data_IF_974942332546
#
_entry.id   IF_974942332546
#
_cell.length_a   1.000
_cell.length_b   1.000
_cell.length_c   1.000
_cell.angle_alpha   90.00
_cell.angle_beta   90.00
_cell.angle_gamma   90.00
#
_symmetry.space_group_name_H-M   'P 1'
#
loop_
_entity.id
_entity.type
_entity.pdbx_description
1 polymer ?
#
# COMPACT_ATOMS: atom_id res chain seq x y z
N UNK A 1 72.94 9.19 -16.84
CA UNK A 1 72.66 9.99 -16.18
C UNK A 1 71.90 9.95 -14.65
N UNK A 2 73.52 10.40 -13.54
CA UNK A 2 72.99 10.63 -12.29
C UNK A 2 72.15 11.66 -11.80
N UNK A 3 70.90 10.97 -10.98
CA UNK A 3 70.42 12.04 -9.86
C UNK A 3 70.57 11.24 -8.50
N UNK A 4 71.12 12.40 -8.25
CA UNK A 4 71.88 12.50 -6.55
C UNK A 4 70.51 12.65 -5.59
N UNK A 5 70.55 11.17 -4.47
CA UNK A 5 70.15 12.05 -3.36
C UNK A 5 70.55 13.20 -2.63
N UNK A 6 69.55 14.22 -2.12
CA UNK A 6 70.71 14.91 -0.98
C UNK A 6 69.19 14.99 0.22
N UNK A 7 69.43 15.41 1.58
CA UNK A 7 68.31 14.99 2.43
C UNK A 7 68.10 15.83 3.33
N UNK A 8 67.48 15.46 4.47
CA UNK A 8 66.84 16.11 5.82
C UNK A 8 65.41 17.42 5.59
N UNK A 9 64.31 16.43 5.95
CA UNK A 9 63.33 17.18 6.70
C UNK A 9 63.21 16.58 8.09
N UNK A 10 63.57 17.17 9.12
CA UNK A 10 63.28 16.65 10.55
C UNK A 10 61.99 16.76 11.10
N UNK A 11 61.22 15.88 9.97
CA UNK A 11 59.85 16.17 11.06
C UNK A 11 59.85 14.74 11.01
N UNK A 12 59.10 14.27 12.13
CA UNK A 12 58.47 12.00 11.95
C UNK A 12 57.95 11.91 11.24
N UNK A 13 58.47 11.23 10.39
CA UNK A 13 57.64 10.36 9.32
C UNK A 13 56.88 9.40 10.34
N UNK A 14 55.56 10.35 10.19
CA UNK A 14 54.48 9.65 10.17
C UNK A 14 54.79 8.36 8.77
N UNK A 15 54.26 7.12 9.32
CA UNK A 15 54.27 6.20 8.76
C UNK A 15 53.24 5.88 7.66
N UNK A 16 53.36 5.68 6.60
CA UNK A 16 52.39 5.87 5.84
C UNK A 16 51.14 5.04 5.27
N UNK A 17 51.02 4.30 6.79
CA UNK A 17 49.61 3.83 7.34
C UNK A 17 48.99 4.50 8.17
N UNK A 18 49.66 5.81 8.55
CA UNK A 18 49.02 6.19 9.27
C UNK A 18 48.50 7.71 8.82
N UNK A 19 48.97 8.16 7.06
CA UNK A 19 47.97 9.14 6.30
C UNK A 19 47.19 8.17 5.73
N UNK A 20 47.05 6.88 5.36
CA UNK A 20 45.72 6.36 4.93
C UNK A 20 44.55 6.22 5.99
N UNK A 21 44.41 6.60 7.33
CA UNK A 21 43.77 6.69 8.79
C UNK A 21 42.67 7.95 8.48
N UNK A 22 43.27 8.88 7.74
CA UNK A 22 42.72 10.56 7.39
C UNK A 22 41.58 10.51 6.95
N UNK A 23 40.62 9.41 7.31
CA UNK A 23 39.21 9.42 7.49
C UNK A 23 38.42 8.25 7.56
N UNK A 24 38.33 7.61 8.27
CA UNK A 24 37.86 6.18 8.58
C UNK A 24 36.11 6.31 7.98
N UNK A 25 35.68 7.31 8.33
CA UNK A 25 34.10 7.66 8.12
C UNK A 25 33.94 8.49 6.79
N UNK A 26 33.14 7.80 5.98
CA UNK A 26 32.48 9.34 4.75
C UNK A 26 31.96 10.31 5.26
N UNK A 27 32.47 11.45 4.74
CA UNK A 27 32.47 12.77 5.00
C UNK A 27 32.58 13.25 6.60
N UNK A 28 33.20 12.67 7.16
CA UNK A 28 33.30 12.79 8.76
C UNK A 28 31.77 12.79 9.23
N UNK A 29 31.11 11.90 9.03
CA UNK A 29 29.46 12.07 9.12
C UNK A 29 28.67 13.45 9.11
N UNK A 30 29.57 13.82 8.41
CA UNK A 30 28.91 15.25 7.90
C UNK A 30 28.87 16.15 8.99
N UNK A 31 29.66 15.78 10.20
CA UNK A 31 29.32 16.02 11.21
C UNK A 31 27.79 16.55 12.30
N UNK A 32 27.38 15.47 11.78
CA UNK A 32 25.97 15.18 12.60
C UNK A 32 25.74 13.78 12.62
N UNK A 33 26.98 12.93 13.42
CA UNK A 33 27.01 11.79 13.84
C UNK A 33 28.26 11.34 14.89
N UNK A 34 28.40 10.05 15.16
CA UNK A 34 29.49 9.78 15.96
C UNK A 34 30.17 8.63 14.53
N UNK A 35 31.34 8.79 14.53
CA UNK A 35 31.98 7.65 13.57
C UNK A 35 32.57 6.31 14.58
N UNK A 36 32.47 5.75 13.93
CA UNK A 36 32.61 4.12 15.01
C UNK A 36 32.88 2.96 14.27
N UNK A 37 34.26 1.95 14.27
CA UNK A 37 34.93 1.19 13.46
C UNK A 37 34.36 1.89 11.78
N UNK A 38 34.33 2.87 11.44
CA UNK A 38 34.14 3.27 9.65
C UNK A 38 32.70 3.39 9.51
N UNK A 39 31.64 3.32 10.40
CA UNK A 39 30.15 3.19 9.98
C UNK A 39 29.92 4.80 11.41
N UNK A 40 28.75 5.25 10.43
CA UNK A 40 28.55 6.35 11.29
C UNK A 40 26.98 6.37 11.90
N UNK A 41 27.19 6.94 13.18
CA UNK A 41 26.10 6.26 14.00
C UNK A 41 25.55 7.77 14.30
N UNK A 42 24.81 8.41 13.61
CA UNK A 42 23.54 9.55 12.88
C UNK A 42 23.04 9.68 14.07
N UNK A 43 22.88 11.05 14.25
CA UNK A 43 22.33 12.18 15.32
C UNK A 43 20.69 11.62 14.94
N UNK A 44 19.94 12.37 15.73
CA UNK A 44 18.25 12.36 15.26
C UNK A 44 17.80 13.20 14.35
N UNK A 45 17.47 12.48 13.57
CA UNK A 45 16.71 13.68 12.48
C UNK A 45 17.54 13.21 10.77
N UNK A 46 19.00 13.11 11.02
CA UNK A 46 19.89 12.75 10.01
C UNK A 46 19.81 11.29 9.52
N UNK A 47 20.24 11.03 8.46
CA UNK A 47 20.18 9.69 7.93
C UNK A 47 21.25 9.51 6.59
N UNK A 48 21.35 8.25 6.20
CA UNK A 48 22.30 7.93 5.31
C UNK A 48 24.27 7.61 5.43
N UNK A 49 24.51 6.86 4.94
CA UNK A 49 26.10 6.48 5.39
C UNK A 49 26.83 7.48 5.89
N UNK A 50 26.68 8.42 5.56
CA UNK A 50 27.44 10.00 5.55
C UNK A 50 26.55 10.67 6.68
N UNK A 51 25.13 10.33 7.13
CA UNK A 51 24.68 11.17 8.36
C UNK A 51 24.22 12.47 6.91
N UNK A 52 24.26 13.08 5.89
CA UNK A 52 23.67 13.90 4.94
C UNK A 52 22.31 14.15 5.06
N UNK A 53 21.63 13.12 5.35
CA UNK A 53 20.66 12.76 4.56
C UNK A 53 19.56 13.77 5.58
N UNK A 54 18.25 14.59 5.43
CA UNK A 54 17.52 14.74 5.84
C UNK A 54 15.99 14.61 5.19
N UNK A 55 15.16 14.23 6.40
CA UNK A 55 13.68 13.81 5.56
C UNK A 55 13.02 15.40 5.05
N UNK A 56 13.67 16.49 5.47
CA UNK A 56 12.76 17.41 4.41
C UNK A 56 13.28 17.71 3.14
N UNK A 57 14.28 16.92 2.77
CA UNK A 57 14.46 17.07 1.74
C UNK A 57 13.70 15.67 0.80
N UNK A 58 13.48 16.25 -0.20
CA UNK A 58 12.81 14.76 -1.27
C UNK A 58 14.03 14.24 -1.77
N UNK A 59 13.51 12.37 -2.03
CA UNK A 59 15.09 11.74 -2.67
C UNK A 59 15.54 12.01 -3.85
N UNK A 60 16.48 11.81 -4.28
CA UNK A 60 16.97 11.57 -5.68
C UNK A 60 16.02 10.67 -6.42
N UNK A 61 15.52 10.60 -7.94
CA UNK A 61 15.22 9.43 -8.72
C UNK A 61 15.84 9.52 -9.65
N UNK A 62 15.78 7.91 -10.72
CA UNK A 62 16.72 7.62 -11.20
C UNK A 62 15.63 7.56 -12.83
N UNK A 63 15.25 8.77 -13.73
CA UNK A 63 14.09 8.48 -14.40
C UNK A 63 14.07 7.50 -15.30
N UNK A 64 15.55 7.35 -16.05
CA UNK A 64 16.20 6.73 -17.24
C UNK A 64 16.10 5.00 -16.70
N UNK A 65 16.06 5.14 -15.04
CA UNK A 65 15.83 3.28 -14.69
C UNK A 65 14.61 2.74 -14.25
N UNK A 66 13.77 3.67 -14.21
CA UNK A 66 11.88 3.34 -14.16
C UNK A 66 11.58 2.81 -15.23
N UNK A 67 10.73 1.46 -14.99
CA UNK A 67 9.85 1.26 -15.64
C UNK A 67 8.72 1.56 -16.11
N UNK A 68 8.38 2.88 -17.21
CA UNK A 68 7.65 3.56 -17.74
C UNK A 68 6.55 3.28 -18.26
N UNK A 69 6.47 1.96 -19.04
CA UNK A 69 5.92 0.91 -19.59
C UNK A 69 5.27 -0.40 -18.89
N UNK A 70 4.41 -0.24 -18.40
CA UNK A 70 3.57 -1.95 -18.15
C UNK A 70 2.49 -2.19 -18.55
N UNK A 71 2.70 -3.76 -19.02
CA UNK A 71 1.73 -4.31 -19.51
C UNK A 71 1.09 -4.61 -18.89
N UNK A 72 -0.39 -4.75 -19.05
CA UNK A 72 -1.40 -5.35 -18.17
C UNK A 72 -1.97 -5.82 -18.65
N UNK A 73 -1.30 -6.96 -20.02
CA UNK A 73 -1.48 -8.68 -20.59
C UNK A 73 -0.88 -9.56 -19.97
N UNK A 74 0.67 -9.07 -19.59
CA UNK A 74 1.96 -9.74 -18.66
C UNK A 74 1.72 -9.72 -17.58
N UNK A 75 1.27 -8.66 -16.60
CA UNK A 75 1.45 -8.77 -15.36
C UNK A 75 0.61 -7.53 -14.20
N UNK A 76 0.00 -7.66 -13.34
CA UNK A 76 -1.04 -7.02 -12.52
C UNK A 76 -0.68 -5.83 -12.47
N UNK A 77 0.47 -4.71 -13.16
CA UNK A 77 0.83 -3.09 -12.62
C UNK A 77 0.63 -2.66 -11.72
N UNK A 78 0.43 -3.67 -10.41
CA UNK A 78 0.51 -3.40 -8.82
C UNK A 78 1.37 -2.24 -8.30
N UNK A 79 2.84 -2.69 -8.57
CA UNK A 79 3.88 -2.49 -7.68
C UNK A 79 5.26 -2.06 -8.52
N UNK A 80 5.49 -1.21 -8.09
CA UNK A 80 6.31 0.03 -9.20
C UNK A 80 7.80 0.19 -8.39
N UNK A 81 8.94 -0.30 -9.04
CA UNK A 81 10.24 -0.46 -8.10
C UNK A 81 10.48 1.01 -8.54
N UNK A 82 10.92 2.11 -8.02
CA UNK A 82 11.41 3.25 -7.99
C UNK A 82 12.87 3.29 -7.64
N UNK A 83 13.95 3.22 -9.02
CA UNK A 83 15.24 3.96 -8.32
C UNK A 83 15.83 5.10 -8.29
N UNK A 84 16.67 5.04 -7.32
CA UNK A 84 17.04 6.75 -6.81
C UNK A 84 18.00 6.40 -5.74
N UNK A 85 18.36 7.33 -4.77
CA UNK A 85 19.18 7.60 -3.83
C UNK A 85 18.29 8.40 -2.76
N UNK A 86 18.66 8.44 -1.68
CA UNK A 86 18.45 9.00 -0.38
C UNK A 86 16.93 8.67 0.31
N UNK A 87 16.75 7.55 -0.33
CA UNK A 87 15.01 6.83 0.62
C UNK A 87 15.66 6.33 1.72
N UNK A 88 14.67 7.24 3.15
CA UNK A 88 14.85 6.73 4.36
C UNK A 88 13.52 5.96 4.66
N UNK A 89 14.07 4.69 5.34
CA UNK A 89 13.46 3.62 6.09
C UNK A 89 12.79 4.48 7.40
N UNK A 90 11.33 4.75 7.47
CA UNK A 90 10.37 5.88 8.05
C UNK A 90 9.60 5.71 7.70
N UNK A 91 8.44 5.88 8.79
CA UNK A 91 6.98 6.45 8.27
C UNK A 91 6.33 7.73 7.16
N UNK A 92 7.03 8.32 7.03
CA UNK A 92 6.94 9.01 6.06
C UNK A 92 7.74 8.78 4.70
N UNK A 93 7.92 7.90 4.96
CA UNK A 93 8.54 7.11 3.09
C UNK A 93 6.87 7.07 2.27
N UNK A 94 7.13 7.66 1.25
CA UNK A 94 5.46 7.63 0.50
C UNK A 94 5.48 7.94 -0.69
N UNK A 95 4.21 7.00 -1.47
CA UNK A 95 3.99 7.18 -2.88
C UNK A 95 3.03 8.26 -2.88
N UNK A 96 3.09 9.49 -3.68
CA UNK A 96 1.97 10.09 -4.13
C UNK A 96 1.51 9.99 -5.74
N UNK A 97 0.47 9.03 -6.34
CA UNK A 97 -0.15 8.58 -7.43
C UNK A 97 -1.00 9.96 -7.64
N UNK A 98 -0.88 10.85 -8.86
CA UNK A 98 -2.06 11.39 -9.52
C UNK A 98 -2.17 10.50 -10.40
N UNK A 99 -3.90 9.97 -11.10
CA UNK A 99 -4.12 9.09 -11.97
C UNK A 99 -4.25 9.71 -13.46
N UNK A 100 -3.91 9.21 -14.68
CA UNK A 100 -4.16 9.70 -15.56
C UNK A 100 -4.75 8.73 -16.67
N UNK A 101 -5.69 9.50 -17.71
CA UNK A 101 -5.95 8.35 -18.79
C UNK A 101 -5.51 8.94 -20.41
N UNK A 102 -5.22 8.15 -21.29
CA UNK A 102 -5.13 8.62 -22.04
C UNK A 102 -6.16 8.14 -23.25
N UNK A 103 -6.79 8.70 -23.64
CA UNK A 103 -8.03 9.00 -24.69
C UNK A 103 -7.52 9.10 -26.04
N UNK A 104 -7.52 8.40 -27.16
CA UNK A 104 -7.65 8.58 -28.55
C UNK A 104 -9.18 9.21 -29.59
N UNK A 105 -9.03 10.46 -30.18
CA UNK A 105 -9.58 10.72 -30.94
C UNK A 105 -9.26 10.46 -32.50
N UNK A 106 -8.83 9.19 -32.67
CA UNK A 106 -8.25 8.66 -33.81
C UNK A 106 -7.24 9.21 -34.18
N UNK A 107 -6.61 10.03 -34.57
CA UNK A 107 -5.17 10.55 -34.92
C UNK A 107 -4.23 11.08 -33.96
N UNK A 108 -4.82 11.78 -32.80
CA UNK A 108 -4.39 12.73 -31.46
C UNK A 108 -4.69 11.83 -30.39
N UNK A 109 -3.86 11.17 -29.54
CA UNK A 109 -4.03 11.09 -27.70
C UNK A 109 -4.53 12.09 -27.13
N UNK A 110 -5.51 12.21 -26.06
CA UNK A 110 -5.21 13.31 -25.08
C UNK A 110 -4.78 12.70 -23.58
N UNK A 111 -4.43 13.60 -22.80
CA UNK A 111 -4.33 13.22 -21.68
C UNK A 111 -5.31 13.75 -20.71
N UNK A 112 -5.63 13.41 -20.19
CA UNK A 112 -6.96 13.40 -18.80
C UNK A 112 -6.22 13.10 -17.40
N UNK A 113 -5.91 14.13 -16.31
CA UNK A 113 -5.95 14.06 -15.04
C UNK A 113 -6.78 13.58 -14.40
N UNK A 114 -6.48 12.70 -13.54
CA UNK A 114 -7.47 12.44 -12.42
C UNK A 114 -7.25 12.47 -10.97
N UNK A 115 -7.71 11.66 -10.25
CA UNK A 115 -7.63 12.29 -8.62
C UNK A 115 -6.14 11.63 -8.50
N UNK A 116 -5.69 12.66 -7.59
CA UNK A 116 -4.84 12.26 -6.88
C UNK A 116 -4.96 11.69 -5.15
N UNK A 117 -4.15 10.44 -4.70
CA UNK A 117 -3.96 9.75 -3.63
C UNK A 117 -2.47 9.54 -3.09
N UNK A 118 -2.36 9.40 -1.89
CA UNK A 118 -1.33 8.70 -1.21
C UNK A 118 -1.09 7.81 -0.50
N UNK A 119 -0.26 6.55 -0.88
CA UNK A 119 0.43 5.63 0.04
C UNK A 119 1.68 5.57 0.51
N UNK A 120 1.95 4.69 1.79
CA UNK A 120 2.95 4.49 2.18
C UNK A 120 4.13 3.23 0.99
N UNK A 121 5.34 4.14 1.19
CA UNK A 121 6.19 3.68 0.37
C UNK A 121 6.53 2.04 1.19
N UNK A 122 6.85 1.19 0.32
CA UNK A 122 8.06 0.21 0.94
C UNK A 122 9.62 0.49 1.29
N UNK A 123 10.58 0.69 2.01
CA UNK A 123 11.81 0.62 1.82
C UNK A 123 12.15 -0.63 1.30
N UNK A 124 13.56 -0.74 0.67
CA UNK A 124 14.20 -1.48 0.57
C UNK A 124 15.96 -1.13 0.38
N UNK A 125 16.42 -0.29 0.05
CA UNK A 125 17.17 0.32 0.16
C UNK A 125 17.34 1.83 0.47
N UNK A 126 18.77 2.08 0.68
CA UNK A 126 19.12 4.20 0.36
C UNK A 126 18.66 4.07 -1.50
N UNK A 127 18.99 3.07 -2.39
CA UNK A 127 19.55 3.36 -3.70
C UNK A 127 17.85 2.83 -4.40
N UNK A 128 16.94 2.11 -3.96
CA UNK A 128 15.46 1.73 -4.51
C UNK A 128 14.47 1.39 -3.36
N UNK A 129 13.16 2.31 -3.62
CA UNK A 129 11.99 1.79 -2.74
C UNK A 129 10.44 0.98 -3.61
N UNK A 130 9.88 0.03 -2.75
CA UNK A 130 8.63 -0.08 -3.87
C UNK A 130 7.80 0.57 -3.48
N UNK A 131 6.40 1.15 -4.60
CA UNK A 131 5.18 1.94 -5.19
C UNK A 131 4.25 1.30 -5.15
N UNK A 132 3.54 0.37 -3.98
CA UNK A 132 2.72 -0.82 -4.17
C UNK A 132 1.27 0.36 -3.72
N UNK A 133 0.44 0.23 -5.08
CA UNK A 133 -0.46 0.85 -5.44
C UNK A 133 -1.74 -0.27 -4.73
N UNK A 134 -2.95 0.96 -4.04
CA UNK A 134 -3.92 0.16 -3.48
C UNK A 134 -4.93 -1.15 -4.64
N UNK A 135 -5.39 -1.79 -4.10
CA UNK A 135 -6.01 -2.73 -4.95
C UNK A 135 -7.44 -2.09 -5.41
N UNK A 136 -7.37 -0.98 -6.42
CA UNK A 136 -8.23 -0.27 -7.17
C UNK A 136 -9.17 -0.96 -7.57
N UNK A 137 -10.96 -1.24 -7.25
CA UNK A 137 -11.42 -1.56 -7.62
C UNK A 137 -11.98 -1.07 -9.52
N UNK A 138 -11.83 -1.96 -10.85
CA UNK A 138 -12.20 -1.47 -12.13
C UNK A 138 -13.48 -1.13 -11.98
N UNK A 139 -13.86 0.13 -11.82
CA UNK A 139 -14.57 0.81 -12.07
C UNK A 139 -14.37 0.68 -14.14
N UNK A 140 -15.84 0.29 -14.38
CA UNK A 140 -15.82 -0.06 -15.50
C UNK A 140 -16.05 1.11 -16.26
N UNK A 141 -15.16 1.54 -17.32
CA UNK A 141 -15.42 2.98 -17.63
C UNK A 141 -16.75 2.77 -18.56
N UNK A 142 -17.28 3.36 -18.94
CA UNK A 142 -18.50 3.61 -19.90
C UNK A 142 -17.63 4.26 -21.10
N UNK A 143 -16.53 5.71 -20.85
CA UNK A 143 -15.94 6.29 -21.74
C UNK A 143 -15.03 5.12 -22.48
N UNK A 144 -15.77 4.98 -24.04
CA UNK A 144 -14.85 3.95 -24.89
C UNK A 144 -13.54 4.43 -25.46
N UNK A 145 -13.51 5.66 -25.61
CA UNK A 145 -12.16 6.32 -26.25
C UNK A 145 -10.72 6.25 -25.18
N UNK A 146 -11.04 5.59 -23.98
CA UNK A 146 -9.95 5.99 -23.40
C UNK A 146 -8.96 4.32 -23.68
N UNK A 147 -7.99 4.23 -24.04
CA UNK A 147 -6.81 3.65 -24.97
C UNK A 147 -5.75 3.05 -23.96
N UNK A 148 -5.83 3.87 -22.81
CA UNK A 148 -4.34 3.35 -22.25
C UNK A 148 -5.09 4.08 -20.52
N UNK A 149 -4.39 3.95 -19.12
CA UNK A 149 -4.37 4.27 -18.33
C UNK A 149 -2.71 4.54 -17.43
N UNK A 150 -2.65 5.24 -16.76
CA UNK A 150 -1.45 5.38 -16.16
C UNK A 150 -1.53 6.41 -14.35
N UNK A 151 0.04 6.49 -14.11
CA UNK A 151 0.27 7.20 -12.95
C UNK A 151 1.20 8.01 -13.24
N UNK A 152 0.91 9.75 -12.92
CA UNK A 152 2.56 9.90 -12.05
C UNK A 152 2.49 9.73 -11.23
N UNK A 153 4.16 9.29 -10.28
CA UNK A 153 4.21 8.73 -9.21
C UNK A 153 5.19 9.70 -8.67
N UNK A 154 5.29 10.25 -7.82
CA UNK A 154 6.32 10.99 -6.73
C UNK A 154 6.38 10.44 -5.54
N UNK A 155 7.38 10.39 -4.73
CA UNK A 155 8.12 9.41 -3.72
C UNK A 155 8.33 10.66 -2.80
N UNK A 156 8.21 10.86 -1.85
CA UNK A 156 8.85 11.68 -0.41
C UNK A 156 9.16 10.68 0.99
N UNK A 157 10.45 11.27 1.47
CA UNK A 157 10.77 11.01 2.79
C UNK A 157 9.85 11.16 4.21
N UNK A 158 9.07 12.06 3.70
CA UNK A 158 8.09 13.02 4.95
C UNK A 158 6.67 13.31 4.82
N UNK A 159 6.45 12.56 3.51
CA UNK A 159 5.06 12.92 3.11
C UNK A 159 4.27 14.14 2.59
N UNK A 160 5.40 15.05 2.59
CA UNK A 160 5.33 16.25 2.21
C UNK A 160 5.87 16.87 1.39
N UNK A 161 7.65 16.84 0.79
CA UNK A 161 8.74 17.13 -0.09
C UNK A 161 8.73 15.93 -1.10
N UNK A 162 7.67 16.17 -2.25
CA UNK A 162 7.71 15.29 -3.11
C UNK A 162 8.57 15.21 -4.50
N UNK A 163 9.52 14.82 -4.81
CA UNK A 163 9.60 14.43 -6.03
C UNK A 163 9.25 15.40 -7.33
N UNK A 164 9.53 15.87 -8.27
CA UNK A 164 9.20 15.67 -9.71
C UNK A 164 8.78 14.00 -9.80
N UNK A 165 7.43 13.85 -10.93
CA UNK A 165 7.11 12.70 -10.85
C UNK A 165 7.69 11.40 -12.13
N UNK A 166 7.62 10.91 -11.64
CA UNK A 166 8.09 9.75 -12.51
C UNK A 166 6.98 9.29 -13.47
N UNK A 167 6.73 9.22 -14.62
CA UNK A 167 5.10 8.39 -15.54
C UNK A 167 5.61 7.10 -15.80
N UNK A 168 4.22 6.44 -15.37
CA UNK A 168 4.13 5.25 -15.83
C UNK A 168 2.70 5.30 -16.83
N UNK A 169 2.66 4.06 -17.99
CA UNK A 169 1.67 4.38 -18.43
C UNK A 169 1.32 2.28 -18.60
N UNK A 170 -0.09 2.43 -17.92
CA UNK A 170 -0.60 0.96 -17.91
C UNK A 170 -1.41 0.71 -19.45
N UNK A 171 -1.42 -0.01 -19.72
CA UNK A 171 -2.01 -0.54 -21.37
C UNK A 171 -2.17 -1.89 -21.35
N UNK A 172 -1.93 -2.41 -22.63
CA UNK A 172 -2.16 -3.81 -23.19
C UNK A 172 -1.26 -4.14 -24.24
N UNK A 173 -0.66 -4.88 -24.21
CA UNK A 173 0.56 -4.94 -25.73
C UNK A 173 -0.03 -6.20 -26.50
N UNK A 174 -1.28 -6.53 -26.67
CA UNK A 174 -2.43 -7.29 -28.16
C UNK A 174 -3.20 -6.34 -28.23
N UNK A 175 -2.91 -5.30 -27.62
CA UNK A 175 -4.01 -4.01 -28.16
C UNK A 175 -3.40 -2.66 -29.12
N UNK A 176 -2.73 -2.27 -27.53
CA UNK A 176 -2.03 -0.84 -28.14
C UNK A 176 -0.27 -1.36 -28.08
N UNK A 177 0.15 -0.39 -28.39
CA UNK A 177 1.58 0.58 -28.39
C UNK A 177 1.76 1.58 -27.79
N UNK A 178 2.71 2.20 -27.49
CA UNK A 178 2.59 3.47 -26.14
C UNK A 178 3.52 3.81 -26.26
N UNK A 179 4.47 5.19 -26.16
CA UNK A 179 5.14 5.88 -25.85
C UNK A 179 4.89 6.84 -24.74
N UNK A 180 5.87 6.68 -23.80
CA UNK A 180 6.04 7.75 -22.59
C UNK A 180 6.80 8.71 -23.45
N UNK A 181 7.66 9.28 -24.00
CA UNK A 181 8.17 10.32 -24.19
C UNK A 181 7.08 11.36 -25.02
N UNK A 182 6.14 10.56 -25.98
CA UNK A 182 5.29 11.51 -26.46
C UNK A 182 3.68 11.38 -25.72
N UNK A 183 3.73 10.60 -24.87
CA UNK A 183 2.74 10.27 -23.92
C UNK A 183 1.32 9.45 -24.63
N UNK A 184 1.83 8.78 -26.01
CA UNK A 184 0.51 8.16 -27.13
C UNK A 184 0.54 7.13 -27.21
N UNK A 185 -0.84 6.47 -27.49
CA UNK A 185 -0.72 4.77 -27.54
C UNK A 185 -1.45 4.99 -29.07
N UNK A 186 -0.62 4.37 -30.05
CA UNK A 186 -1.35 3.74 -30.70
C UNK A 186 -1.84 2.61 -31.30
N UNK A 187 -3.42 2.33 -31.57
CA UNK A 187 -4.11 0.95 -31.80
C UNK A 187 -3.51 -0.13 -32.97
N UNK A 188 -3.23 -1.02 -32.69
CA UNK A 188 -2.54 -2.12 -33.50
C UNK A 188 -4.13 -3.20 -34.15
N UNK A 189 -3.78 -3.38 -35.24
CA UNK A 189 -4.51 -4.14 -36.04
C UNK A 189 -5.13 -5.58 -35.50
N UNK A 190 -4.18 -5.95 -34.81
CA UNK A 190 -4.37 -7.20 -33.83
C UNK A 190 -5.27 -6.71 -32.99
N UNK A 191 -5.78 -6.05 -32.46
CA UNK A 191 -6.35 -5.84 -31.34
C UNK A 191 -8.53 -5.88 -31.40
N UNK A 192 -8.77 -6.87 -31.05
CA UNK A 192 -10.33 -7.71 -31.43
C UNK A 192 -11.14 -6.12 -31.52
N UNK A 193 -12.00 -6.07 -32.27
CA UNK A 193 -12.90 -5.01 -32.66
C UNK A 193 -14.20 -5.25 -31.40
N UNK A 194 -14.39 -4.65 -30.34
CA UNK A 194 -15.39 -5.10 -28.97
C UNK A 194 -16.67 -5.02 -30.15
N UNK A 195 -16.76 -6.08 -30.69
CA UNK A 195 -18.19 -6.24 -30.58
C UNK A 195 -19.42 -5.87 -29.73
N UNK A 196 -19.80 -4.59 -29.93
CA UNK A 196 -20.89 -4.57 -28.38
C UNK A 196 -21.29 -5.92 -28.18
N UNK A 197 -21.04 -6.23 -27.17
CA UNK A 197 -22.39 -7.14 -26.17
C UNK A 197 -23.05 -6.67 -26.22
N UNK A 198 -24.24 -7.28 -27.33
CA UNK A 198 -25.53 -7.29 -27.60
C UNK A 198 -26.38 -7.35 -26.30
N UNK A 199 -26.97 -5.79 -25.82
CA UNK A 199 -27.83 -5.94 -24.54
C UNK A 199 -28.99 -6.77 -24.00
N UNK A 200 -28.41 -7.47 -23.14
CA UNK A 200 -28.98 -8.75 -22.80
C UNK A 200 -30.16 -8.46 -22.59
N UNK A 201 -30.93 -8.34 -23.47
CA UNK A 201 -32.67 -8.24 -23.36
C UNK A 201 -33.19 -9.45 -22.51
N UNK A 202 -32.64 -10.42 -22.54
CA UNK A 202 -33.33 -11.87 -21.71
C UNK A 202 -33.28 -11.47 -20.10
N UNK A 203 -32.50 -10.59 -19.76
CA UNK A 203 -33.01 -10.50 -17.99
C UNK A 203 -33.98 -9.72 -17.53
N UNK A 204 -35.05 -9.00 -18.31
CA UNK A 204 -36.19 -8.31 -18.24
C UNK A 204 -37.52 -9.63 -17.43
N UNK A 205 -37.28 -10.82 -17.98
CA UNK A 205 -38.09 -11.61 -17.55
C UNK A 205 -38.14 -12.88 -15.70
N UNK A 206 -37.19 -12.34 -15.52
CA UNK A 206 -36.81 -12.66 -13.94
C UNK A 206 -38.24 -12.05 -13.19
N UNK A 207 -38.47 -10.89 -13.14
CA UNK A 207 -39.06 -9.95 -12.06
C UNK A 207 -40.36 -10.17 -11.88
N UNK A 208 -41.10 -10.61 -13.09
CA UNK A 208 -42.61 -11.67 -12.35
C UNK A 208 -42.41 -12.44 -11.60
N UNK A 209 -41.60 -13.13 -10.84
CA UNK A 209 -41.82 -14.42 -10.27
C UNK A 209 -41.58 -13.82 -8.56
N UNK A 210 -40.76 -13.19 -8.78
CA UNK A 210 -40.66 -12.71 -7.05
C UNK A 210 -41.47 -11.62 -6.21
N UNK A 211 -42.52 -11.32 -6.46
CA UNK A 211 -43.98 -10.76 -6.11
C UNK A 211 -44.84 -12.33 -5.47
N UNK A 212 -44.78 -13.29 -6.56
CA UNK A 212 -45.75 -14.29 -6.35
C UNK A 212 -45.33 -15.01 -5.08
N UNK A 213 -43.95 -15.49 -5.27
CA UNK A 213 -42.64 -16.29 -4.08
C UNK A 213 -43.21 -15.47 -2.78
N UNK A 214 -42.89 -14.09 -2.55
CA UNK A 214 -42.96 -13.21 -1.58
C UNK A 214 -44.08 -13.24 -1.07
N UNK A 215 -45.51 -13.09 -1.64
CA UNK A 215 -46.82 -13.12 -1.57
C UNK A 215 -47.27 -14.61 -0.63
N UNK A 216 -46.88 -15.68 -1.29
CA UNK A 216 -46.89 -16.89 -0.50
C UNK A 216 -45.84 -17.20 0.63
N UNK A 217 -44.92 -16.69 0.92
CA UNK A 217 -43.83 -16.64 2.08
C UNK A 217 -44.54 -15.94 3.36
N UNK A 218 -45.05 -14.53 2.85
CA UNK A 218 -45.53 -14.16 4.03
C UNK A 218 -47.31 -14.45 4.46
N UNK A 219 -48.10 -15.17 3.52
CA UNK A 219 -48.99 -15.46 4.13
C UNK A 219 -48.64 -16.99 4.89
N UNK A 220 -47.52 -17.56 4.62
CA UNK A 220 -46.93 -18.74 5.18
C UNK A 220 -46.77 -18.13 6.79
N UNK A 221 -46.25 -17.11 6.87
CA UNK A 221 -45.57 -16.68 8.24
C UNK A 221 -46.72 -16.20 9.03
N UNK A 222 -47.80 -15.18 8.31
CA UNK A 222 -49.20 -14.71 8.93
C UNK A 222 -50.11 -16.00 9.48
N UNK A 223 -50.07 -16.99 8.42
CA UNK A 223 -50.78 -18.02 9.13
C UNK A 223 -50.19 -18.91 10.47
N UNK A 224 -48.15 -19.29 10.29
CA UNK A 224 -47.73 -19.47 11.03
C UNK A 224 -47.79 -18.77 12.70
N UNK A 225 -47.78 -17.48 12.70
CA UNK A 225 -48.51 -16.87 13.84
C UNK A 225 -49.58 -16.34 14.10
N UNK A 226 -50.55 -16.99 13.60
CA UNK A 226 -52.14 -16.97 14.00
C UNK A 226 -52.12 -18.19 14.86
N UNK A 227 -51.48 -19.15 14.45
CA UNK A 227 -51.33 -20.67 14.98
C UNK A 227 -51.06 -20.30 16.35
N UNK A 228 -49.35 -20.11 16.16
CA UNK A 228 -48.98 -19.43 17.51
C UNK A 228 -49.62 -18.41 18.65
N UNK A 229 -50.08 -17.97 18.30
CA UNK A 229 -50.90 -17.08 18.89
C UNK A 229 -52.22 -17.57 19.26
N UNK A 230 -53.05 -18.56 18.80
CA UNK A 230 -54.53 -19.89 19.12
C UNK A 230 -53.38 -20.34 20.12
N UNK A 231 -52.18 -20.91 19.87
CA UNK A 231 -51.60 -21.74 21.21
C UNK A 231 -51.06 -21.16 22.37
N UNK A 232 -51.44 -20.15 22.23
CA UNK A 232 -50.65 -18.97 23.79
C UNK A 232 -52.07 -18.67 24.25
N UNK A 233 -53.32 -19.21 24.04
CA UNK A 233 -54.85 -18.83 24.86
C UNK A 233 -54.16 -19.46 26.32
N UNK A 234 -54.08 -18.66 27.71
CA UNK A 234 -54.47 -19.37 28.58
C UNK A 234 -55.48 -19.63 29.41
N UNK A 235 -55.96 -20.70 29.99
CA UNK A 235 -57.27 -20.78 30.58
C UNK A 235 -56.96 -20.09 31.42
N UNK A 236 -58.62 -18.94 31.64
CA UNK A 236 -58.78 -17.92 32.67
C UNK A 236 -59.27 -18.82 33.97
N UNK A 237 -58.17 -18.94 34.92
CA UNK A 237 -58.46 -19.10 36.38
C UNK A 237 -58.74 -18.15 36.72
N UNK A 238 -59.94 -17.67 37.84
CA UNK A 238 -60.93 -16.92 38.56
C UNK A 238 -59.73 -16.47 39.99
N UNK A 239 -59.95 -15.55 40.00
CA UNK A 239 -58.74 -15.33 41.93
C UNK A 239 -59.35 -13.96 42.22
N UNK A 240 -59.66 -13.98 43.55
CA UNK A 240 -60.44 -13.31 44.44
C UNK A 240 -59.58 -12.20 45.37
N UNK A 241 -59.67 -10.85 45.18
CA UNK A 241 -58.84 -9.77 45.76
C UNK A 241 -58.95 -9.59 47.18
N UNK A 242 -57.56 -9.41 47.52
CA UNK A 242 -57.90 -8.17 48.97
C UNK A 242 -56.49 -7.96 49.29
N UNK A 243 -56.41 -6.13 49.52
CA UNK A 243 -55.22 -5.79 50.46
C UNK A 243 -53.71 -5.96 50.49
N UNK A 244 -52.97 -4.93 50.61
CA UNK A 244 -52.80 -3.30 50.97
C UNK A 244 -51.61 -3.05 50.70
N UNK A 245 -51.32 -1.10 50.42
CA UNK A 245 -50.66 -0.64 50.65
C UNK A 245 -49.17 -0.67 50.13
N UNK A 246 -48.45 0.59 49.70
CA UNK A 246 -47.35 1.13 49.01
C UNK A 246 -47.26 2.62 50.24
N UNK A 247 -45.63 2.97 50.81
CA UNK A 247 -45.21 3.05 49.72
C UNK A 247 -43.39 2.70 50.16
N UNK A 248 -42.49 3.44 50.21
CA UNK A 248 -41.74 4.39 50.26
C UNK A 248 -40.18 4.33 49.42
N UNK A 249 -39.72 5.71 49.61
CA UNK A 249 -38.12 6.35 49.98
C UNK A 249 -37.08 6.15 49.21
N UNK A 250 -37.24 7.02 48.09
CA UNK A 250 -36.04 8.22 47.83
C UNK A 250 -34.56 8.27 47.38
N UNK A 251 -34.36 8.71 46.32
CA UNK A 251 -32.67 8.91 45.70
C UNK A 251 -31.96 9.60 46.51
N UNK A 252 -30.23 8.93 46.55
CA UNK A 252 -29.47 9.87 46.66
C UNK A 252 -28.23 9.86 45.61
N UNK A 253 -27.41 10.50 45.32
CA UNK A 253 -26.19 10.93 44.45
C UNK A 253 -25.11 10.93 44.74
N UNK A 254 -24.43 10.45 43.30
CA UNK A 254 -22.82 10.35 43.03
C UNK A 254 -22.05 11.46 43.74
N UNK A 255 -20.50 11.37 43.92
CA UNK A 255 -19.28 10.83 43.23
C UNK A 255 -18.15 10.47 43.44
N UNK A 256 -17.24 9.21 42.90
CA UNK A 256 -15.86 9.64 42.99
C UNK A 256 -15.23 9.62 44.16
N UNK A 257 -13.76 8.43 44.30
CA UNK A 257 -12.72 8.80 44.23
C UNK A 257 -11.58 7.47 43.61
N UNK A 258 -10.52 7.90 43.77
CA UNK A 258 -9.46 6.77 43.21
C UNK A 258 -8.95 5.78 43.99
N UNK A 259 -7.64 4.94 44.10
CA UNK A 259 -6.42 4.93 43.75
C UNK A 259 -6.43 3.36 43.60
N UNK A 260 -4.86 3.14 43.15
CA UNK A 260 -3.96 1.93 42.59
C UNK A 260 -3.97 1.08 43.60
N UNK A 261 -3.54 -0.21 42.64
CA UNK A 261 -2.36 -1.43 43.29
C UNK A 261 -2.54 -2.06 41.98
N UNK A 262 -1.40 -2.95 41.45
CA UNK A 262 -0.63 -3.73 40.88
C UNK A 262 -1.31 -5.18 41.08
N UNK A 263 -1.56 -6.61 40.14
CA UNK A 263 -0.59 -7.52 39.62
C UNK A 263 -1.12 -8.01 38.65
N UNK A 264 0.09 -9.00 38.76
CA UNK A 264 -0.05 -9.93 37.35
C UNK A 264 -0.29 -10.57 37.65
N UNK A 265 -0.69 -11.90 36.89
CA UNK A 265 -1.00 -13.49 36.99
C UNK A 265 -1.20 -14.62 35.57
N UNK A 266 -0.64 -15.42 35.10
CA UNK A 266 -0.11 -15.91 33.70
C UNK A 266 -1.38 -16.61 33.51
N UNK A 267 -2.06 -17.21 32.26
CA UNK A 267 -2.19 -18.21 32.12
C UNK A 267 -2.25 -18.38 30.16
N UNK A 268 -1.66 -18.92 29.30
CA UNK A 268 -0.87 -20.25 28.54
C UNK A 268 -2.15 -21.90 28.51
N UNK A 269 -2.47 -21.84 27.42
CA UNK A 269 -2.45 -22.86 26.43
C UNK A 269 -1.64 -21.93 24.92
N UNK A 270 -0.98 -22.76 24.22
CA UNK A 270 -0.30 -24.22 24.23
C UNK A 270 -1.05 -24.78 22.95
N UNK A 271 -0.68 -24.48 21.86
CA UNK A 271 -0.69 -25.45 21.03
C UNK A 271 0.58 -26.24 20.41
N UNK A 272 0.74 -27.45 20.09
CA UNK A 272 2.08 -28.05 19.60
C UNK A 272 2.22 -28.27 18.37
N UNK A 273 3.75 -28.54 18.31
CA UNK A 273 4.25 -28.21 16.62
C UNK A 273 4.10 -29.92 16.41
N UNK A 274 4.27 -30.21 15.04
CA UNK A 274 4.86 -31.32 14.53
C UNK A 274 5.86 -31.49 13.92
N UNK A 275 7.20 -32.38 13.72
CA UNK A 275 8.03 -32.17 13.10
C UNK A 275 9.38 -33.40 13.01
N UNK A 276 8.97 -33.89 11.72
CA UNK A 276 9.71 -35.64 11.56
C UNK A 276 10.02 -35.29 10.02
N UNK A 277 10.96 -34.63 9.64
CA UNK A 277 12.11 -34.66 8.80
C UNK A 277 12.35 -36.17 7.97
N UNK A 278 12.96 -36.21 6.70
CA UNK A 278 13.62 -36.43 5.31
C UNK A 278 12.75 -37.68 4.76
N UNK A 279 13.32 -37.50 3.64
CA UNK A 279 14.41 -37.76 2.53
C UNK A 279 14.64 -37.54 1.27
N UNK A 280 15.33 -37.67 0.47
CA UNK A 280 15.56 -37.40 -1.04
C UNK A 280 15.48 -36.26 -1.89
N UNK A 281 16.09 -35.47 -2.38
CA UNK A 281 16.85 -35.35 -3.71
C UNK A 281 15.69 -35.35 -4.77
N UNK A 282 15.87 -34.59 -5.69
CA UNK A 282 15.76 -34.28 -7.19
C UNK A 282 16.12 -33.07 -7.35
N UNK A 283 16.84 -33.17 -8.61
CA UNK A 283 17.50 -31.70 -9.27
C UNK A 283 16.39 -31.66 -10.57
N UNK A 284 16.45 -30.34 -10.63
CA UNK A 284 15.89 -29.45 -11.75
C UNK A 284 16.69 -28.62 -12.45
N UNK A 285 17.08 -28.88 -13.79
CA UNK A 285 17.84 -27.99 -14.42
C UNK A 285 17.72 -27.25 -15.56
N UNK A 286 18.64 -26.40 -15.90
CA UNK A 286 18.28 -25.46 -16.98
C UNK A 286 18.25 -26.31 -18.29
N UNK A 287 17.41 -25.68 -19.08
CA UNK A 287 17.26 -25.67 -20.72
C UNK A 287 16.25 -24.48 -21.37
#
# INVERSE_FOLDING_TARGET
>A
LTVTNSTNSTGADKPIASIIEESTCPDDCSNNGLCINEECQCNSGFYGESCSITTSQAPTVIKNAFEDLCDSSKKPCRTFIVPGYDFIDGAGLSCKYTSMSLKSNGTTTMLEEGDTFTHPGTYASSFFMYCNMPGSRKRRSTDFDIVATGYRIAVSNNGENYTEPLISIVFDSTCYECNTTTLSCEKLTTCPVQAEKPLDESKTKIWMIVPVVSAVVIVLIIIAVLIFKWKLKPKQSYIRDSTLSLPNTTRQIAPKSHFLTSEHIFLSERFQSESATDLNESKCGWK
#
